data_IF_720179655869
#
_entry.id   IF_720179655869
#
_cell.length_a   1.000
_cell.length_b   1.000
_cell.length_c   1.000
_cell.angle_alpha   90.00
_cell.angle_beta   90.00
_cell.angle_gamma   90.00
#
_symmetry.space_group_name_H-M   'P 1'
#
loop_
_entity.id
_entity.type
_entity.pdbx_description
1 polymer ?
#
# COMPACT_ATOMS: atom_id res chain seq x y z
N UNK A 1 -28.08 0.72 -3.07
CA UNK A 1 -29.23 0.20 -3.54
C UNK A 1 -29.67 1.44 -4.46
N UNK A 2 -30.84 1.38 -5.56
CA UNK A 2 -31.10 3.19 -6.24
C UNK A 2 -32.03 3.31 -5.54
N UNK A 3 -32.50 4.57 -4.93
CA UNK A 3 -33.64 4.90 -4.13
C UNK A 3 -34.54 4.15 -5.12
N UNK A 4 -35.18 4.41 -6.37
CA UNK A 4 -35.89 4.11 -7.07
C UNK A 4 -36.59 2.94 -7.32
N UNK A 5 -35.55 1.92 -6.95
CA UNK A 5 -35.80 0.72 -6.73
C UNK A 5 -36.03 0.00 -5.61
N UNK A 6 -36.04 0.54 -4.40
CA UNK A 6 -36.76 0.38 -3.03
C UNK A 6 -38.03 0.98 -3.51
N UNK A 7 -38.14 2.38 -3.41
CA UNK A 7 -39.63 3.18 -3.56
C UNK A 7 -40.47 2.26 -4.35
N UNK A 8 -40.15 1.24 -5.54
CA UNK A 8 -40.52 0.59 -6.47
C UNK A 8 -41.27 -0.71 -5.54
N UNK A 9 -40.31 -1.17 -4.80
CA UNK A 9 -40.76 -2.53 -3.97
C UNK A 9 -41.08 -2.16 -2.73
N UNK A 10 -41.43 -0.77 -2.44
CA UNK A 10 -41.38 -0.22 -0.90
C UNK A 10 -40.95 -1.06 0.46
N UNK A 11 -39.72 -0.81 -0.32
CA UNK A 11 -38.56 -0.98 0.99
C UNK A 11 -37.69 -0.32 1.54
N UNK A 12 -37.67 -0.31 2.56
CA UNK A 12 -36.47 0.69 3.29
C UNK A 12 -35.53 -0.16 3.56
N UNK A 13 -34.56 0.66 3.48
CA UNK A 13 -32.89 -0.18 3.76
C UNK A 13 -32.23 0.97 5.07
N UNK A 14 -31.80 0.18 6.12
CA UNK A 14 -31.31 0.42 6.97
C UNK A 14 -30.08 0.52 7.46
N UNK A 15 -29.45 0.87 8.18
CA UNK A 15 -28.20 0.79 8.53
C UNK A 15 -27.73 0.24 9.87
N UNK A 16 -27.13 -1.24 10.55
CA UNK A 16 -26.93 -1.22 11.93
C UNK A 16 -25.59 -1.39 11.66
N UNK A 17 -25.23 -0.75 12.81
CA UNK A 17 -23.77 -0.50 12.92
C UNK A 17 -23.15 -1.52 14.02
N UNK A 18 -22.01 -1.54 13.87
CA UNK A 18 -21.31 -2.50 15.33
C UNK A 18 -20.74 -2.35 15.99
N UNK A 19 -20.71 -0.98 16.28
CA UNK A 19 -19.45 -0.23 17.21
C UNK A 19 -19.58 -1.17 19.07
N UNK A 20 -20.42 -1.40 19.19
CA UNK A 20 -20.84 -2.13 20.77
C UNK A 20 -20.32 -3.51 20.50
N UNK A 21 -19.53 -3.81 19.02
CA UNK A 21 -19.24 -4.84 19.27
C UNK A 21 -17.64 -5.24 19.10
N UNK A 22 -17.11 -5.66 20.16
CA UNK A 22 -15.08 -5.65 20.54
C UNK A 22 -14.62 -6.14 18.90
N UNK A 23 -15.55 -7.75 18.50
CA UNK A 23 -15.28 -8.56 17.61
C UNK A 23 -15.11 -7.64 16.22
N UNK A 24 -15.90 -6.88 16.21
CA UNK A 24 -16.80 -6.14 14.91
C UNK A 24 -17.42 -8.03 13.93
N UNK A 25 -17.99 -8.39 14.79
CA UNK A 25 -18.15 -9.95 13.79
C UNK A 25 -19.84 -9.78 13.55
N UNK A 26 -20.57 -10.03 12.09
CA UNK A 26 -21.99 -10.55 12.47
C UNK A 26 -21.67 -11.88 12.13
N UNK A 27 -22.89 -12.63 12.60
CA UNK A 27 -23.52 -13.67 12.28
C UNK A 27 -24.87 -13.91 11.15
N UNK A 28 -24.49 -14.30 10.37
CA UNK A 28 -25.36 -14.80 8.99
C UNK A 28 -26.08 -16.19 9.25
N UNK A 29 -27.73 -16.10 8.53
CA UNK A 29 -27.90 -17.52 8.56
C UNK A 29 -29.17 -17.51 7.79
N UNK A 30 -28.82 -18.82 6.69
CA UNK A 30 -30.37 -18.81 5.57
C UNK A 30 -31.24 -19.44 6.05
N UNK A 31 -32.71 -19.31 5.77
CA UNK A 31 -33.97 -19.45 6.43
C UNK A 31 -34.66 -20.78 5.94
N UNK A 32 -33.41 -21.38 4.61
CA UNK A 32 -34.09 -22.35 3.91
C UNK A 32 -34.10 -23.75 4.52
N UNK A 33 -35.48 -24.13 4.58
CA UNK A 33 -35.50 -25.74 5.53
C UNK A 33 -34.12 -26.49 5.46
N UNK A 34 -33.36 -26.53 3.93
CA UNK A 34 -32.46 -27.74 3.81
C UNK A 34 -31.08 -27.09 4.93
N UNK A 35 -30.86 -25.80 5.06
CA UNK A 35 -30.04 -24.99 5.94
C UNK A 35 -30.21 -24.75 7.02
N UNK A 36 -31.63 -24.53 7.58
CA UNK A 36 -32.36 -24.38 8.87
C UNK A 36 -31.13 -25.52 9.90
N UNK A 37 -30.30 -25.08 10.49
CA UNK A 37 -29.91 -25.67 11.77
C UNK A 37 -28.05 -26.53 11.72
N UNK A 38 -27.99 -25.36 10.48
CA UNK A 38 -26.25 -24.85 10.80
C UNK A 38 -25.93 -23.95 11.25
N UNK A 39 -25.11 -24.29 12.01
CA UNK A 39 -24.11 -22.94 13.07
C UNK A 39 -24.19 -21.24 11.84
N UNK A 40 -24.42 -20.05 12.66
CA UNK A 40 -23.89 -19.27 12.07
C UNK A 40 -23.08 -18.96 11.25
N UNK A 41 -23.19 -18.19 10.21
CA UNK A 41 -21.75 -18.04 9.22
C UNK A 41 -21.09 -16.83 9.81
N UNK A 42 -19.67 -16.77 10.41
CA UNK A 42 -19.58 -15.58 10.90
C UNK A 42 -18.72 -14.82 9.27
N UNK A 43 -18.66 -13.35 9.92
CA UNK A 43 -18.25 -12.30 8.74
C UNK A 43 -17.84 -11.18 10.03
N UNK A 44 -16.10 -11.68 9.50
CA UNK A 44 -15.26 -10.39 10.29
C UNK A 44 -14.98 -9.16 9.79
N UNK A 45 -14.63 -8.49 10.85
CA UNK A 45 -14.11 -7.21 10.34
C UNK A 45 -14.98 -6.09 9.61
N UNK A 46 -16.18 -6.15 9.86
CA UNK A 46 -17.16 -5.31 9.15
C UNK A 46 -17.80 -4.45 10.40
N UNK A 47 -17.63 -3.17 10.39
CA UNK A 47 -18.19 -1.78 11.09
C UNK A 47 -19.89 -1.66 11.12
N UNK A 48 -20.19 -1.87 9.87
CA UNK A 48 -21.74 -2.05 9.31
C UNK A 48 -22.39 -2.84 8.71
N UNK A 49 -23.58 -3.30 8.53
CA UNK A 49 -24.19 -3.58 7.43
C UNK A 49 -25.70 -3.63 7.59
N UNK A 50 -26.25 -3.36 6.07
CA UNK A 50 -27.33 -3.19 6.07
C UNK A 50 -28.45 -3.95 6.10
N UNK A 51 -29.78 -3.80 6.34
CA UNK A 51 -30.69 -4.57 6.04
C UNK A 51 -32.21 -4.07 5.81
N UNK A 52 -32.97 -4.92 5.06
CA UNK A 52 -34.17 -4.35 5.23
C UNK A 52 -35.48 -4.10 5.97
N UNK A 53 -35.73 -2.98 6.39
CA UNK A 53 -36.59 -2.70 8.03
C UNK A 53 -38.12 -3.24 7.12
N UNK A 54 -38.78 -4.46 8.38
CA UNK A 54 -40.39 -4.28 7.91
C UNK A 54 -40.58 -4.90 6.43
N UNK A 55 -39.68 -6.07 5.99
CA UNK A 55 -40.46 -6.39 4.51
C UNK A 55 -41.69 -6.84 4.33
N UNK A 56 -42.54 -6.39 3.94
CA UNK A 56 -44.91 -6.97 3.77
C UNK A 56 -44.20 -8.10 3.29
N UNK A 57 -44.76 -8.54 4.65
CA UNK A 57 -44.70 -10.12 4.88
C UNK A 57 -45.86 -10.70 4.27
N UNK A 58 -46.84 -10.52 3.21
CA UNK A 58 -47.37 -11.02 2.40
C UNK A 58 -47.35 -10.92 1.62
N UNK A 59 -46.29 -10.59 0.80
CA UNK A 59 -45.65 -11.02 -0.64
C UNK A 59 -44.23 -11.47 -0.74
N UNK A 60 -43.42 -10.73 0.55
CA UNK A 60 -41.92 -10.94 0.45
C UNK A 60 -41.79 -12.07 1.25
N UNK A 61 -40.46 -12.82 0.95
CA UNK A 61 -40.55 -14.07 1.45
C UNK A 61 -38.46 -13.06 2.12
N UNK A 62 -38.29 -13.70 3.37
CA UNK A 62 -37.12 -13.74 3.75
C UNK A 62 -36.29 -14.87 3.53
N UNK A 63 -35.39 -14.83 3.14
CA UNK A 63 -34.53 -15.93 2.91
C UNK A 63 -33.32 -15.76 4.03
N UNK A 64 -32.87 -14.58 3.70
CA UNK A 64 -31.59 -14.14 4.79
C UNK A 64 -31.95 -13.62 6.17
N UNK A 65 -30.98 -13.95 7.24
CA UNK A 65 -31.10 -12.97 7.91
C UNK A 65 -29.31 -12.80 8.41
N UNK A 66 -29.13 -11.56 9.51
CA UNK A 66 -27.96 -11.71 10.29
C UNK A 66 -28.59 -11.11 11.90
N UNK A 67 -27.88 -11.60 12.53
CA UNK A 67 -27.54 -10.77 14.09
C UNK A 67 -26.41 -10.35 14.54
N UNK A 68 -25.85 -9.59 15.17
CA UNK A 68 -24.71 -9.04 16.04
C UNK A 68 -24.31 -10.50 16.49
N UNK A 69 -23.45 -10.79 16.46
CA UNK A 69 -22.25 -11.72 17.40
C UNK A 69 -21.51 -11.50 18.55
N UNK A 70 -21.54 -11.58 19.35
CA UNK A 70 -20.89 -11.42 20.79
C UNK A 70 -20.32 -12.93 21.20
N UNK A 71 -19.15 -12.84 21.56
CA UNK A 71 -18.29 -14.28 21.88
C UNK A 71 -19.20 -15.27 22.42
N UNK A 72 -19.91 -14.78 23.52
CA UNK A 72 -20.84 -15.32 24.52
C UNK A 72 -22.56 -15.59 23.97
N UNK A 73 -23.01 -14.69 22.81
CA UNK A 73 -24.79 -14.52 22.62
C UNK A 73 -24.86 -14.37 21.10
N UNK A 74 -24.98 -15.01 20.15
CA UNK A 74 -26.48 -14.48 19.28
C UNK A 74 -27.16 -14.01 19.40
N UNK A 75 -27.30 -12.67 19.42
CA UNK A 75 -29.05 -12.05 20.42
C UNK A 75 -30.05 -12.30 18.88
N UNK A 76 -30.85 -13.69 18.93
CA UNK A 76 -31.64 -13.99 18.46
C UNK A 76 -32.75 -13.58 18.54
N UNK A 77 -32.85 -12.66 19.28
CA UNK A 77 -34.25 -12.01 19.45
C UNK A 77 -33.99 -10.50 18.14
N UNK A 78 -33.12 -9.95 18.06
CA UNK A 78 -32.91 -9.08 17.33
C UNK A 78 -32.71 -9.70 16.04
N UNK A 79 -32.84 -9.99 15.15
CA UNK A 79 -32.77 -10.71 13.56
C UNK A 79 -32.99 -9.56 12.44
N UNK A 80 -31.93 -9.19 11.63
CA UNK A 80 -31.53 -8.46 10.54
C UNK A 80 -32.09 -9.12 9.34
N UNK A 81 -33.12 -8.43 8.35
CA UNK A 81 -33.09 -9.19 6.94
C UNK A 81 -32.17 -8.84 6.55
N UNK A 82 -30.80 -9.28 5.83
CA UNK A 82 -30.14 -9.45 4.45
C UNK A 82 -30.75 -9.50 3.09
N UNK A 83 -31.19 -10.69 3.33
CA UNK A 83 -31.77 -11.09 1.91
C UNK A 83 -33.30 -11.51 2.10
N UNK A 84 -34.40 -10.41 0.79
CA UNK A 84 -35.63 -11.05 0.27
C UNK A 84 -36.07 -11.79 -0.68
N UNK A 85 -36.66 -11.77 -0.92
CA UNK A 85 -37.47 -12.67 -2.44
C UNK A 85 -38.46 -12.12 -2.63
N UNK A 86 -39.37 -11.49 -3.76
CA UNK A 86 -40.34 -10.63 -3.85
C UNK A 86 -40.84 -10.92 -5.23
N UNK A 87 -41.86 -10.89 -5.64
CA UNK A 87 -42.79 -11.27 -6.90
C UNK A 87 -42.74 -10.11 -7.42
N UNK A 88 -41.86 -10.13 -9.09
CA UNK A 88 -42.14 -8.53 -9.56
C UNK A 88 -42.18 -8.88 -11.12
N UNK A 89 -43.22 -8.32 -11.51
CA UNK A 89 -43.45 -9.08 -12.77
C UNK A 89 -44.34 -10.34 -13.15
N UNK A 90 -43.98 -10.89 -14.46
CA UNK A 90 -44.34 -12.65 -14.29
C UNK A 90 -43.03 -13.50 -13.93
N UNK A 91 -42.03 -12.92 -12.73
CA UNK A 91 -41.05 -13.53 -12.07
C UNK A 91 -40.83 -13.22 -10.80
N UNK A 92 -39.75 -13.33 -10.34
CA UNK A 92 -38.96 -13.24 -8.85
C UNK A 92 -38.15 -12.39 -8.67
N UNK A 93 -37.85 -11.53 -7.71
CA UNK A 93 -36.67 -10.72 -7.58
C UNK A 93 -35.90 -10.85 -6.61
N UNK A 94 -34.55 -11.36 -6.71
CA UNK A 94 -33.85 -12.06 -5.08
C UNK A 94 -32.87 -10.47 -4.50
N UNK A 95 -33.10 -9.84 -3.57
CA UNK A 95 -32.40 -8.86 -3.15
C UNK A 95 -31.45 -9.16 -2.11
N UNK A 96 -30.47 -8.71 -2.05
CA UNK A 96 -29.23 -9.35 -0.97
C UNK A 96 -28.49 -7.56 -0.51
N UNK A 97 -28.87 -7.57 0.70
CA UNK A 97 -27.61 -6.00 1.49
C UNK A 97 -26.33 -6.44 1.14
N UNK A 98 -25.97 -8.05 1.59
CA UNK A 98 -24.46 -8.65 1.34
C UNK A 98 -23.98 -8.89 0.26
N UNK A 99 -23.39 -7.67 -0.23
CA UNK A 99 -22.65 -8.25 -1.37
C UNK A 99 -21.02 -9.08 -1.37
N UNK A 100 -20.84 -9.07 -0.18
CA UNK A 100 -19.75 -9.67 0.79
C UNK A 100 -19.70 -11.13 0.32
N UNK A 101 -20.65 -11.96 0.33
CA UNK A 101 -21.19 -12.76 0.35
C UNK A 101 -20.26 -13.31 -1.27
N UNK A 102 -20.40 -12.88 -1.90
CA UNK A 102 -20.02 -13.50 -3.10
C UNK A 102 -18.82 -12.83 -3.67
N UNK A 103 -17.93 -12.62 -2.29
CA UNK A 103 -16.41 -12.31 -2.65
C UNK A 103 -15.54 -13.30 -2.36
N UNK A 104 -14.08 -13.61 -3.03
CA UNK A 104 -12.94 -14.44 -2.36
C UNK A 104 -12.58 -14.48 -0.92
N UNK A 105 -12.38 -12.67 -0.54
CA UNK A 105 -12.72 -12.85 0.53
C UNK A 105 -13.30 -13.82 1.60
N UNK A 106 -15.20 -13.39 2.03
CA UNK A 106 -15.83 -14.11 2.21
C UNK A 106 -15.80 -15.74 2.14
N UNK A 107 -15.44 -16.04 1.04
CA UNK A 107 -16.14 -17.57 0.21
C UNK A 107 -14.83 -18.87 1.04
N UNK A 108 -13.48 -17.95 0.88
CA UNK A 108 -12.04 -18.72 1.53
C UNK A 108 -12.63 -19.14 3.13
N UNK A 109 -13.07 -18.42 3.61
CA UNK A 109 -13.21 -18.42 5.31
C UNK A 109 -14.47 -19.79 5.18
N UNK A 110 -13.76 -20.55 5.19
CA UNK A 110 -14.76 -22.12 5.74
C UNK A 110 -15.58 -21.56 6.85
N UNK A 111 -16.74 -21.85 7.28
CA UNK A 111 -17.06 -22.69 6.04
C UNK A 111 -18.62 -21.86 5.50
N UNK A 112 -18.48 -20.57 5.26
CA UNK A 112 -18.38 -19.43 4.47
C UNK A 112 -19.36 -19.90 2.83
N UNK A 113 -18.31 -20.89 2.48
CA UNK A 113 -18.55 -20.91 0.97
C UNK A 113 -20.29 -21.41 0.72
N UNK A 114 -20.32 -22.66 1.69
CA UNK A 114 -21.80 -23.43 1.78
C UNK A 114 -22.91 -22.20 1.94
N UNK A 115 -22.65 -20.70 2.91
CA UNK A 115 -23.37 -19.96 2.08
C UNK A 115 -23.66 -19.25 0.93
N UNK A 116 -23.00 -18.96 0.47
CA UNK A 116 -22.68 -18.25 -0.95
C UNK A 116 -23.29 -19.36 -1.90
N UNK A 117 -23.35 -20.81 -1.61
CA UNK A 117 -23.81 -21.84 -2.46
C UNK A 117 -25.03 -21.82 -2.51
N UNK A 118 -25.43 -21.73 -0.47
CA UNK A 118 -26.87 -21.25 -0.77
C UNK A 118 -27.59 -20.30 -0.46
N UNK A 119 -27.21 -19.45 -1.05
CA UNK A 119 -27.99 -18.22 -1.77
C UNK A 119 -28.09 -18.15 -2.93
N UNK A 120 -27.01 -18.89 -3.84
CA UNK A 120 -27.23 -19.16 -5.16
C UNK A 120 -27.85 -20.36 -5.14
N UNK A 121 -28.41 -21.16 -4.75
CA UNK A 121 -29.02 -22.22 -4.90
C UNK A 121 -30.27 -21.96 -5.10
N UNK A 122 -31.42 -20.66 -4.69
CA UNK A 122 -32.72 -20.03 -4.62
C UNK A 122 -32.40 -19.33 -6.68
N UNK A 123 -31.17 -19.68 -7.66
CA UNK A 123 -31.31 -19.47 -8.94
C UNK A 123 -31.37 -21.13 -9.22
N UNK A 124 -32.72 -20.80 -10.72
CA UNK A 124 -33.00 -22.16 -11.36
C UNK A 124 -31.86 -22.39 -12.18
N UNK A 125 -30.94 -23.48 -12.15
CA UNK A 125 -29.79 -23.49 -13.12
C UNK A 125 -29.62 -24.50 -14.63
N UNK A 126 -31.14 -24.64 -14.34
CA UNK A 126 -32.09 -25.12 -15.83
C UNK A 126 -32.08 -24.41 -16.87
N UNK A 127 -32.32 -22.86 -16.02
CA UNK A 127 -32.34 -21.90 -16.89
C UNK A 127 -31.36 -21.01 -17.66
N UNK A 128 -31.54 -20.63 -18.51
CA UNK A 128 -30.29 -19.68 -19.17
C UNK A 128 -30.18 -18.79 -18.41
N UNK A 129 -29.13 -18.49 -17.36
CA UNK A 129 -28.72 -17.25 -16.52
C UNK A 129 -27.81 -16.38 -17.25
N UNK A 130 -28.41 -15.12 -17.47
CA UNK A 130 -28.06 -13.90 -17.66
C UNK A 130 -27.24 -13.26 -17.26
N UNK A 131 -25.81 -13.12 -17.06
CA UNK A 131 -25.01 -12.13 -15.52
C UNK A 131 -24.53 -10.73 -16.55
N UNK A 132 -25.02 -9.48 -16.20
CA UNK A 132 -25.15 -8.53 -16.58
C UNK A 132 -24.31 -7.64 -15.38
N UNK A 133 -23.17 -7.52 -15.70
CA UNK A 133 -21.68 -6.74 -14.73
C UNK A 133 -22.04 -4.94 -15.05
N UNK A 134 -23.29 -4.61 -14.27
CA UNK A 134 -23.48 -3.33 -14.34
C UNK A 134 -23.02 -2.22 -13.45
N UNK A 135 -21.64 -2.07 -13.46
CA UNK A 135 -20.69 -1.59 -13.08
C UNK A 135 -19.09 -1.34 -13.26
N UNK A 136 -19.27 -2.04 -15.23
CA UNK A 136 -18.12 -1.82 -16.38
C UNK A 136 -17.63 -0.34 -16.51
N UNK A 137 -16.88 0.41 -15.21
CA UNK A 137 -15.92 0.81 -15.12
C UNK A 137 -15.20 0.74 -14.12
N UNK A 138 -14.43 0.06 -13.39
CA UNK A 138 -13.42 0.18 -12.26
C UNK A 138 -13.32 1.86 -11.74
N UNK A 139 -13.38 2.45 -11.32
CA UNK A 139 -12.67 3.44 -10.92
C UNK A 139 -11.10 3.45 -11.59
N UNK A 140 -11.09 4.50 -12.47
CA UNK A 140 -9.39 3.90 -12.61
C UNK A 140 -8.80 4.58 -11.31
N UNK A 141 -8.70 3.79 -10.12
CA UNK A 141 -7.91 3.35 -8.96
C UNK A 141 -6.55 3.44 -9.73
N UNK A 142 -5.85 4.70 -10.12
CA UNK A 142 -4.59 4.58 -10.58
C UNK A 142 -3.77 3.63 -9.45
N UNK A 143 -3.07 2.53 -10.02
CA UNK A 143 -2.44 1.65 -9.30
C UNK A 143 -0.95 2.28 -9.28
N UNK A 144 -0.65 3.55 -9.39
CA UNK A 144 0.23 4.10 -9.07
C UNK A 144 0.37 4.07 -7.30
N UNK A 145 1.27 3.43 -6.11
CA UNK A 145 1.28 3.37 -4.86
C UNK A 145 1.58 5.14 -4.29
N UNK A 146 2.03 6.06 -5.74
CA UNK A 146 2.08 7.73 -5.64
C UNK A 146 0.29 7.54 -5.18
N UNK A 147 -0.69 7.36 -5.96
CA UNK A 147 -2.00 7.64 -5.79
C UNK A 147 -2.20 7.85 -4.58
N UNK A 148 -2.19 7.05 -3.52
CA UNK A 148 -2.44 6.70 -2.27
C UNK A 148 -1.78 8.16 -1.45
N UNK A 149 -0.82 8.18 -1.90
CA UNK A 149 0.03 9.53 -1.09
C UNK A 149 -0.86 10.62 -1.18
N UNK A 150 -0.96 11.20 -2.60
CA UNK A 150 -2.03 12.42 -3.36
C UNK A 150 -3.48 11.99 -3.05
N UNK A 151 -4.44 11.16 -2.53
CA UNK A 151 -5.46 11.00 -2.13
C UNK A 151 -5.97 11.63 -0.65
N UNK A 152 -5.15 11.80 0.30
CA UNK A 152 -5.36 12.38 1.51
C UNK A 152 -4.12 13.91 1.49
N UNK A 153 -5.06 14.34 2.17
CA UNK A 153 -4.39 16.31 2.28
C UNK A 153 -3.12 16.26 3.14
N UNK A 154 -3.67 15.81 3.95
CA UNK A 154 -2.24 15.49 5.01
C UNK A 154 -1.00 15.27 4.79
N UNK A 155 -1.51 13.58 4.22
CA UNK A 155 -0.32 12.93 3.33
C UNK A 155 0.30 13.68 2.17
N UNK A 156 -0.34 14.36 1.20
CA UNK A 156 0.35 15.04 0.26
C UNK A 156 0.97 16.36 0.95
N UNK A 157 1.09 16.76 1.91
CA UNK A 157 1.76 17.96 2.61
C UNK A 157 3.30 17.32 2.70
N UNK A 158 3.03 16.18 3.76
CA UNK A 158 4.18 15.20 4.14
C UNK A 158 5.02 14.67 2.85
N UNK A 159 4.54 14.68 1.86
CA UNK A 159 5.46 14.13 1.09
C UNK A 159 6.21 15.51 0.16
N UNK A 160 5.64 16.80 0.72
CA UNK A 160 6.11 17.71 0.00
C UNK A 160 7.19 18.44 0.78
N UNK A 161 6.92 17.99 2.27
CA UNK A 161 8.06 18.50 3.03
C UNK A 161 8.89 17.98 3.22
N UNK A 162 9.33 16.58 2.81
CA UNK A 162 9.76 15.52 3.35
C UNK A 162 11.04 15.96 1.57
N UNK A 163 10.40 16.20 0.87
CA UNK A 163 11.32 16.93 -0.26
C UNK A 163 11.87 18.20 -0.09
N UNK A 164 11.13 18.93 0.49
CA UNK A 164 12.19 19.99 0.75
C UNK A 164 13.08 19.94 2.11
N UNK A 165 12.30 19.12 2.97
CA UNK A 165 13.51 18.76 4.20
C UNK A 165 15.16 18.33 3.19
N UNK A 166 15.37 17.44 2.25
CA UNK A 166 15.94 16.87 1.28
C UNK A 166 16.60 18.05 0.93
N UNK A 167 16.03 18.58 0.11
CA UNK A 167 16.72 19.73 -0.83
C UNK A 167 17.60 20.90 0.45
N UNK A 168 16.72 21.26 0.96
CA UNK A 168 17.46 21.86 2.16
C UNK A 168 18.76 21.26 2.65
N UNK A 169 18.82 19.91 3.22
CA UNK A 169 19.95 18.75 3.43
C UNK A 169 21.17 18.93 2.22
N UNK A 170 20.84 18.87 1.47
CA UNK A 170 21.56 18.78 0.00
C UNK A 170 22.29 20.17 0.03
N UNK A 171 21.54 21.40 0.02
CA UNK A 171 22.51 23.11 0.20
C UNK A 171 22.79 23.33 1.15
N UNK A 172 22.47 22.51 2.48
CA UNK A 172 23.39 23.10 3.66
C UNK A 172 24.68 21.84 3.45
N UNK A 173 24.21 21.03 3.58
CA UNK A 173 25.50 19.75 3.84
C UNK A 173 26.28 19.41 2.29
N UNK A 174 25.76 20.07 0.93
CA UNK A 174 27.11 19.88 -0.18
C UNK A 174 27.73 21.30 0.06
N UNK A 175 27.63 22.37 0.60
CA UNK A 175 28.54 23.43 0.78
C UNK A 175 29.56 23.43 1.82
N UNK A 176 29.49 22.39 2.64
CA UNK A 176 30.32 22.06 3.73
C UNK A 176 31.78 20.98 2.97
N UNK A 177 31.29 20.36 2.16
CA UNK A 177 32.24 19.33 0.94
C UNK A 177 32.54 19.61 -0.19
N UNK A 178 32.81 21.03 -0.51
CA UNK A 178 33.22 21.21 -1.80
C UNK A 178 34.32 22.59 -2.30
N UNK A 179 35.10 21.93 -1.55
CA UNK A 179 36.65 22.44 -1.34
C UNK A 179 37.53 21.30 -1.72
N UNK A 180 38.03 21.49 -3.19
CA UNK A 180 39.37 21.09 -3.99
C UNK A 180 40.40 21.89 -3.46
N UNK A 181 41.12 20.77 -2.49
CA UNK A 181 42.70 21.26 -2.06
C UNK A 181 43.33 21.78 -3.25
N UNK A 182 43.48 22.84 -3.43
CA UNK A 182 44.81 23.19 -5.09
C UNK A 182 45.90 22.49 -4.58
N UNK A 183 46.18 22.17 -5.35
CA UNK A 183 47.87 21.68 -5.65
C UNK A 183 49.34 22.38 -5.43
N UNK A 184 48.99 22.98 -3.87
CA UNK A 184 50.48 23.45 -4.48
C UNK A 184 51.78 22.98 -4.76
N UNK A 185 52.14 23.47 -5.71
CA UNK A 185 53.41 22.65 -6.06
C UNK A 185 54.50 22.97 -5.20
N UNK A 186 55.48 22.44 -4.60
CA UNK A 186 56.45 22.32 -3.57
C UNK A 186 57.76 23.63 -4.38
N UNK A 187 58.33 24.53 -3.63
CA UNK A 187 59.19 25.03 -3.53
C UNK A 187 60.18 24.66 -4.33
N UNK A 188 60.73 24.37 -5.83
CA UNK A 188 61.97 23.82 -5.88
C UNK A 188 63.12 24.11 -5.64
N UNK A 189 64.00 23.42 -4.96
CA UNK A 189 64.94 23.91 -3.88
C UNK A 189 66.55 24.31 -4.64
N UNK A 190 66.14 25.34 -5.29
CA UNK A 190 66.92 26.30 -6.06
C UNK A 190 68.77 26.33 -5.70
N UNK A 191 68.41 26.07 -4.05
CA UNK A 191 70.39 25.69 -4.26
C UNK A 191 70.65 24.38 -4.68
N UNK A 192 69.34 23.05 -4.75
CA UNK A 192 70.21 21.93 -5.72
C UNK A 192 70.30 22.18 -7.12
N UNK A 193 69.01 22.44 -7.22
CA UNK A 193 69.39 23.32 -8.95
C UNK A 193 70.78 23.94 -9.55
N UNK A 194 71.00 25.16 -9.00
CA UNK A 194 72.16 25.65 -8.53
C UNK A 194 73.72 24.40 -8.67
N UNK A 195 74.09 23.68 -7.42
CA UNK A 195 74.08 22.66 -7.56
C UNK A 195 74.78 22.04 -8.76
N UNK A 196 73.59 21.54 -9.10
CA UNK A 196 73.44 20.32 -10.57
C UNK A 196 73.87 21.19 -11.57
N UNK A 197 73.69 22.08 -12.10
CA UNK A 197 73.67 23.52 -12.63
C UNK A 197 75.49 23.48 -13.50
N UNK A 198 76.20 23.53 -11.43
CA UNK A 198 77.42 23.88 -11.49
C UNK A 198 78.25 22.52 -11.96
N UNK A 199 77.76 21.20 -11.22
CA UNK A 199 78.40 20.16 -11.72
C UNK A 199 78.11 19.76 -12.88
N UNK A 200 77.07 20.11 -13.89
CA UNK A 200 76.66 19.60 -15.16
C UNK A 200 77.97 20.77 -16.00
N UNK A 201 78.05 21.65 -15.80
CA UNK A 201 78.82 22.69 -16.27
C UNK A 201 80.41 22.31 -16.32
N UNK A 202 80.90 21.66 -15.14
CA UNK A 202 82.30 21.23 -14.92
C UNK A 202 82.30 19.43 -15.62
N UNK A 203 81.50 19.15 -15.60
CA UNK A 203 81.37 17.72 -16.08
C UNK A 203 81.30 17.86 -17.56
N UNK A 204 80.37 19.21 -18.97
CA UNK A 204 80.74 18.91 -19.99
C UNK A 204 81.98 19.90 -20.00
N UNK A 205 82.51 21.01 -20.08
CA UNK A 205 83.93 21.08 -20.27
C UNK A 205 84.92 20.30 -20.29
N UNK A 206 84.76 18.89 -19.52
CA UNK A 206 85.81 18.04 -19.97
C UNK A 206 86.99 18.39 -18.95
N UNK A 207 87.43 19.36 -18.06
CA UNK A 207 88.34 19.47 -17.64
C UNK A 207 88.35 18.72 -15.87
N UNK A 208 88.05 17.30 -16.37
CA UNK A 208 88.65 16.72 -15.07
C UNK A 208 90.11 16.69 -14.41
N UNK A 209 91.09 17.14 -14.76
CA UNK A 209 92.12 17.02 -14.58
C UNK A 209 92.28 18.52 -13.66
N UNK A 210 92.35 19.54 -13.98
CA UNK A 210 92.44 20.73 -12.99
C UNK A 210 91.35 20.70 -12.00
N UNK A 211 90.18 19.66 -11.52
CA UNK A 211 89.54 19.81 -10.15
C UNK A 211 90.25 18.71 -9.54
N UNK A 212 90.45 17.68 -10.36
CA UNK A 212 91.45 16.77 -9.37
C UNK A 212 93.21 17.30 -8.95
N UNK A 213 93.66 18.22 -9.65
CA UNK A 213 95.06 18.63 -9.60
C UNK A 213 94.26 19.57 -7.97
N UNK A 214 93.21 20.50 -8.13
CA UNK A 214 92.68 21.50 -7.20
C UNK A 214 92.71 20.38 -5.98
N UNK A 215 91.88 19.72 -6.17
CA UNK A 215 91.85 18.80 -4.78
C UNK A 215 93.14 18.09 -4.64
N UNK A 216 93.87 17.60 -4.88
CA UNK A 216 95.37 17.07 -4.70
C UNK A 216 96.05 18.55 -3.75
N UNK A 217 96.23 19.84 -4.26
CA UNK A 217 96.68 20.82 -3.68
C UNK A 217 96.26 20.90 -2.39
N UNK A 218 94.82 21.13 -2.07
CA UNK A 218 94.05 21.66 -0.76
C UNK A 218 94.90 20.47 -0.13
N UNK A 219 94.30 19.23 -0.66
CA UNK A 219 94.53 17.86 0.44
C UNK A 219 96.54 17.71 0.66
N UNK A 220 96.95 18.00 -0.52
CA UNK A 220 98.78 18.26 0.33
C UNK A 220 99.22 19.37 1.17
N UNK A 221 98.59 20.21 0.69
CA UNK A 221 98.71 22.00 1.52
C UNK A 221 98.01 21.83 2.85
N UNK A 222 97.70 21.45 3.41
CA UNK A 222 97.17 20.67 4.53
C UNK A 222 98.05 19.98 5.74
N UNK A 223 99.30 19.33 5.22
CA UNK A 223 100.57 18.72 5.71
C UNK A 223 101.67 18.97 5.25
N UNK A 224 102.01 20.64 5.08
CA UNK A 224 103.23 20.96 5.77
C UNK A 224 103.16 22.59 6.07
#
# INVERSE_FOLDING_TARGET
>A
MTQKLLDTLNLEQVLKSNFDNFNNQFALQLKDKDLKGKAPYAFNKVNFMYYFKAPHADSTEVIGVFNSASEERVDINDSYTNIIKHPFGDGEIILSTFPQAFTNYFILEEPNNEYTAGVLSYLNPSKQIYLDNHYKRGKKISTSPLYVFFKAKQLKWAYYMSLIAVLFYVLFEGKRKQRAVPVVEPLQNQTLAFTRTIANMYYENGKHIDLAQHKIEHFLGVYS
#
